data_IF_351973008989
#
_entry.id   IF_351973008989
#
_cell.length_a   1.000
_cell.length_b   1.000
_cell.length_c   1.000
_cell.angle_alpha   90.00
_cell.angle_beta   90.00
_cell.angle_gamma   90.00
#
_symmetry.space_group_name_H-M   'P 1'
#
loop_
_entity.id
_entity.type
_entity.pdbx_description
1 polymer ?
#
# COMPACT_ATOMS: atom_id res chain seq x y z
N UNK A 1 -36.25 -16.14 37.98
CA UNK A 1 -37.49 -16.06 38.07
C UNK A 1 -37.75 -17.58 38.29
N UNK A 2 -37.48 -18.34 37.97
CA UNK A 2 -37.99 -19.78 37.77
C UNK A 2 -37.65 -20.48 38.84
N UNK A 3 -36.93 -20.45 39.34
CA UNK A 3 -35.98 -20.96 40.81
C UNK A 3 -36.69 -20.44 41.97
N UNK A 4 -38.14 -19.21 41.88
CA UNK A 4 -38.12 -18.35 42.56
C UNK A 4 -40.16 -18.88 42.94
N UNK A 5 -39.87 -19.37 41.87
CA UNK A 5 -41.44 -19.93 41.42
C UNK A 5 -41.96 -21.04 42.15
N UNK A 6 -41.07 -21.89 41.99
CA UNK A 6 -40.44 -23.53 42.29
C UNK A 6 -40.27 -23.47 43.81
N UNK A 7 -39.33 -22.51 44.45
CA UNK A 7 -39.40 -21.98 45.79
C UNK A 7 -40.85 -21.97 46.34
N UNK A 8 -41.63 -21.07 46.17
CA UNK A 8 -42.59 -20.88 46.14
C UNK A 8 -43.84 -21.97 46.35
N UNK A 9 -44.02 -22.51 45.09
CA UNK A 9 -44.52 -23.78 45.17
C UNK A 9 -44.10 -24.87 46.09
N UNK A 10 -42.89 -25.08 46.00
CA UNK A 10 -42.63 -25.83 47.15
C UNK A 10 -42.84 -25.72 48.45
N UNK A 11 -42.48 -24.48 49.11
CA UNK A 11 -43.41 -23.53 50.19
C UNK A 11 -44.93 -24.00 50.31
N UNK A 12 -45.51 -23.73 49.67
CA UNK A 12 -46.51 -23.68 49.67
C UNK A 12 -47.51 -24.95 49.80
N UNK A 13 -46.77 -25.76 48.96
CA UNK A 13 -46.67 -27.89 49.10
C UNK A 13 -47.08 -28.11 50.67
N UNK A 14 -45.66 -27.65 51.32
CA UNK A 14 -45.24 -28.05 52.72
C UNK A 14 -46.62 -27.12 53.57
N UNK A 15 -46.82 -26.45 53.46
CA UNK A 15 -47.89 -25.23 54.35
C UNK A 15 -49.10 -26.08 53.96
N UNK A 16 -49.55 -26.81 52.86
CA UNK A 16 -50.77 -27.85 53.24
C UNK A 16 -50.54 -29.11 53.29
N UNK A 17 -49.61 -30.14 54.02
CA UNK A 17 -49.72 -30.98 54.39
C UNK A 17 -49.12 -30.80 55.80
N UNK A 18 -48.96 -29.60 56.78
CA UNK A 18 -49.12 -29.43 58.36
C UNK A 18 -50.31 -29.04 58.43
N UNK A 19 -51.61 -29.43 57.87
CA UNK A 19 -52.92 -28.87 58.37
C UNK A 19 -54.09 -30.09 58.17
N UNK A 20 -53.75 -31.28 57.87
CA UNK A 20 -54.46 -32.08 57.72
C UNK A 20 -54.61 -32.88 58.61
N UNK A 21 -55.76 -32.81 59.71
CA UNK A 21 -55.33 -33.42 61.16
C UNK A 21 -56.28 -35.18 61.22
N UNK A 22 -56.34 -35.73 61.73
CA UNK A 22 -56.31 -37.35 61.69
C UNK A 22 -57.18 -37.39 61.83
N UNK A 23 -58.77 -37.63 60.78
CA UNK A 23 -60.32 -37.97 60.63
C UNK A 23 -61.06 -38.22 59.19
N UNK A 24 -60.58 -37.22 58.17
CA UNK A 24 -61.44 -36.89 57.34
C UNK A 24 -61.04 -37.41 56.00
N UNK A 25 -62.17 -38.00 55.45
CA UNK A 25 -62.25 -38.91 54.14
C UNK A 25 -61.41 -38.42 53.29
N UNK A 26 -59.70 -39.35 52.69
CA UNK A 26 -58.93 -38.44 51.43
C UNK A 26 -59.31 -37.31 50.32
N UNK A 27 -60.52 -37.90 49.85
CA UNK A 27 -60.87 -36.17 48.67
C UNK A 27 -61.17 -34.95 49.21
N UNK A 28 -61.90 -35.28 50.68
CA UNK A 28 -61.66 -34.01 51.52
C UNK A 28 -60.25 -33.10 51.88
N UNK A 29 -59.15 -33.58 51.99
CA UNK A 29 -57.88 -32.89 52.44
C UNK A 29 -57.63 -31.86 50.84
N UNK A 30 -57.77 -33.10 49.96
CA UNK A 30 -57.29 -32.82 48.45
C UNK A 30 -57.87 -31.59 47.85
N UNK A 31 -59.23 -31.76 47.88
CA UNK A 31 -59.98 -30.46 47.37
C UNK A 31 -59.96 -29.38 48.24
N UNK A 32 -59.41 -29.21 49.41
CA UNK A 32 -59.01 -28.42 50.71
C UNK A 32 -57.77 -27.44 49.66
N UNK A 33 -56.87 -28.12 49.56
CA UNK A 33 -55.31 -28.24 48.44
C UNK A 33 -55.52 -27.19 47.31
N UNK A 34 -56.60 -27.80 46.41
CA UNK A 34 -56.93 -27.10 45.59
C UNK A 34 -57.83 -26.09 45.40
N UNK A 35 -58.42 -26.06 46.44
CA UNK A 35 -59.02 -24.57 46.78
C UNK A 35 -58.13 -23.51 47.04
N UNK A 36 -57.06 -23.64 47.48
CA UNK A 36 -56.09 -22.89 48.21
C UNK A 36 -54.97 -22.62 46.93
N UNK A 37 -54.60 -23.53 46.03
CA UNK A 37 -54.19 -23.44 45.02
C UNK A 37 -54.50 -22.94 43.40
N UNK A 38 -55.89 -23.02 43.40
CA UNK A 38 -56.86 -22.46 42.51
C UNK A 38 -56.73 -21.44 41.73
N UNK A 39 -56.74 -20.23 43.08
CA UNK A 39 -56.33 -18.66 42.36
C UNK A 39 -55.29 -18.65 41.85
N UNK A 40 -54.45 -19.15 42.13
CA UNK A 40 -52.91 -19.09 41.42
C UNK A 40 -52.68 -20.12 40.00
N UNK A 41 -53.18 -20.86 40.13
CA UNK A 41 -53.70 -21.75 38.93
C UNK A 41 -54.30 -20.84 37.61
N UNK A 42 -55.30 -20.02 38.17
CA UNK A 42 -56.04 -19.24 37.34
C UNK A 42 -55.51 -18.08 37.11
N UNK A 43 -54.90 -17.41 38.14
CA UNK A 43 -53.97 -16.59 37.59
C UNK A 43 -52.64 -16.63 36.51
N UNK A 44 -51.90 -18.08 36.23
CA UNK A 44 -51.35 -18.47 35.61
C UNK A 44 -51.74 -18.43 33.96
N UNK A 45 -52.82 -19.60 34.32
CA UNK A 45 -53.84 -19.84 33.06
C UNK A 45 -54.07 -17.64 31.96
N UNK A 46 -54.34 -16.58 32.96
CA UNK A 46 -54.29 -15.75 32.78
C UNK A 46 -53.19 -14.91 32.49
N UNK A 47 -52.24 -15.25 32.77
CA UNK A 47 -50.66 -14.88 32.09
C UNK A 47 -50.43 -15.48 30.75
N UNK A 48 -50.69 -17.00 31.36
CA UNK A 48 -50.49 -17.41 29.62
C UNK A 48 -51.05 -17.18 28.41
N UNK A 49 -52.56 -16.84 29.01
CA UNK A 49 -53.17 -16.51 27.67
C UNK A 49 -52.60 -15.02 27.21
N UNK A 50 -52.17 -14.25 28.23
CA UNK A 50 -51.51 -12.99 27.34
C UNK A 50 -50.49 -12.98 26.91
N UNK A 51 -49.65 -13.75 27.18
CA UNK A 51 -48.12 -14.29 26.32
C UNK A 51 -48.82 -14.78 25.03
N UNK A 52 -49.91 -15.51 25.12
CA UNK A 52 -50.45 -16.11 23.82
C UNK A 52 -50.66 -14.97 22.77
N UNK A 53 -51.38 -13.99 23.80
CA UNK A 53 -52.39 -12.98 22.95
C UNK A 53 -51.46 -11.99 22.56
N UNK A 54 -49.93 -11.81 23.41
CA UNK A 54 -49.18 -10.45 22.48
C UNK A 54 -48.12 -11.51 21.29
N UNK A 55 -47.68 -13.17 21.86
CA UNK A 55 -47.34 -13.75 20.57
C UNK A 55 -48.20 -13.74 19.02
N UNK A 56 -49.61 -13.67 19.34
CA UNK A 56 -50.68 -13.69 18.23
C UNK A 56 -50.73 -12.22 17.68
N UNK A 57 -50.68 -11.39 18.06
CA UNK A 57 -50.57 -9.95 17.72
C UNK A 57 -48.84 -9.69 17.01
N UNK A 58 -47.98 -10.65 17.42
CA UNK A 58 -46.94 -10.01 16.24
C UNK A 58 -46.66 -10.81 15.41
N UNK A 59 -47.19 -10.18 14.00
CA UNK A 59 -47.39 -11.01 13.34
C UNK A 59 -46.07 -12.07 12.77
N UNK A 60 -45.64 -13.03 12.13
CA UNK A 60 -44.80 -13.76 11.74
C UNK A 60 -43.89 -13.05 10.94
N UNK A 61 -44.66 -11.60 10.14
CA UNK A 61 -44.35 -10.96 9.36
C UNK A 61 -43.00 -10.27 9.77
N UNK A 62 -43.64 -9.64 11.02
CA UNK A 62 -42.26 -8.86 11.58
C UNK A 62 -41.18 -9.65 12.65
N UNK A 63 -41.17 -10.97 13.09
CA UNK A 63 -39.69 -11.45 13.35
C UNK A 63 -39.25 -11.80 12.12
N UNK A 64 -39.65 -12.05 10.81
CA UNK A 64 -38.94 -12.44 9.40
C UNK A 64 -38.27 -11.21 9.53
N UNK A 65 -38.82 -9.94 9.08
CA UNK A 65 -38.47 -8.42 9.24
C UNK A 65 -37.17 -8.34 9.93
N UNK A 66 -37.53 -8.39 11.31
CA UNK A 66 -36.40 -8.47 12.48
C UNK A 66 -35.13 -9.35 11.84
N UNK A 67 -35.27 -10.75 11.79
CA UNK A 67 -34.44 -11.89 11.01
C UNK A 67 -33.65 -11.28 10.18
N UNK A 68 -34.22 -10.54 9.31
CA UNK A 68 -33.82 -10.13 8.01
C UNK A 68 -32.94 -8.34 8.48
N UNK A 69 -33.46 -8.17 9.06
CA UNK A 69 -32.44 -6.79 9.42
C UNK A 69 -31.36 -7.12 10.13
N UNK A 70 -31.33 -8.28 10.95
CA UNK A 70 -30.12 -8.87 11.66
C UNK A 70 -29.07 -9.60 10.77
N UNK A 71 -29.55 -10.62 9.70
CA UNK A 71 -28.83 -10.56 8.38
C UNK A 71 -27.97 -9.84 7.90
N UNK A 72 -28.93 -8.55 7.16
CA UNK A 72 -28.41 -7.39 7.03
C UNK A 72 -27.30 -6.64 7.35
N UNK A 73 -27.47 -6.81 8.67
CA UNK A 73 -26.40 -5.92 9.85
C UNK A 73 -25.13 -6.66 9.86
N UNK A 74 -25.47 -7.96 9.96
CA UNK A 74 -24.36 -8.99 9.62
C UNK A 74 -23.37 -9.04 8.77
N UNK A 75 -23.66 -8.52 7.31
CA UNK A 75 -23.67 -8.58 6.09
C UNK A 75 -22.56 -7.24 5.95
N UNK A 76 -23.29 -6.11 6.47
CA UNK A 76 -22.77 -4.70 6.17
C UNK A 76 -21.73 -4.88 7.47
N UNK A 77 -21.81 -5.57 8.41
CA UNK A 77 -20.49 -6.06 9.42
C UNK A 77 -19.07 -6.58 8.91
N UNK A 78 -19.85 -7.25 8.48
CA UNK A 78 -18.62 -8.25 7.88
C UNK A 78 -18.02 -7.11 6.29
N UNK A 79 -19.16 -6.87 5.60
CA UNK A 79 -18.25 -5.50 4.61
C UNK A 79 -17.40 -4.58 5.14
N UNK A 80 -18.36 -4.17 6.42
CA UNK A 80 -17.10 -2.92 6.63
C UNK A 80 -15.62 -3.39 7.79
N UNK A 81 -15.45 -4.78 8.07
CA UNK A 81 -14.15 -4.97 8.09
C UNK A 81 -13.28 -5.01 7.25
N UNK A 82 -14.04 -5.63 6.14
CA UNK A 82 -13.40 -5.83 5.14
C UNK A 82 -12.41 -4.68 4.41
N UNK A 83 -13.88 -3.50 4.16
CA UNK A 83 -13.08 -2.31 4.25
C UNK A 83 -12.08 -1.29 5.33
N UNK A 84 -12.19 -1.97 6.75
CA UNK A 84 -11.15 -1.57 7.62
C UNK A 84 -9.96 -1.87 7.36
N UNK A 85 -10.00 -3.78 6.73
CA UNK A 85 -8.96 -4.37 6.78
C UNK A 85 -8.09 -3.08 5.51
N UNK A 86 -8.79 -3.01 4.26
CA UNK A 86 -8.15 -2.44 3.14
C UNK A 86 -7.37 -0.85 3.32
N UNK A 87 -8.48 -0.01 3.98
CA UNK A 87 -7.85 1.12 4.61
C UNK A 87 -6.57 1.21 5.54
N UNK A 88 -5.99 0.07 6.47
CA UNK A 88 -5.07 -0.13 7.09
C UNK A 88 -3.99 -0.53 6.09
N UNK A 89 -4.49 -1.55 5.33
CA UNK A 89 -3.09 -1.94 3.94
C UNK A 89 -2.82 -0.81 3.57
N UNK A 90 -3.36 0.19 2.89
CA UNK A 90 -3.32 0.98 2.06
C UNK A 90 -2.56 2.50 3.20
N UNK A 91 -2.50 2.28 4.38
CA UNK A 91 -2.16 3.50 5.61
C UNK A 91 -0.55 2.58 5.78
N UNK A 92 -0.42 1.83 5.91
CA UNK A 92 0.83 0.87 5.76
C UNK A 92 1.60 0.89 4.31
N UNK A 93 0.76 0.93 3.51
CA UNK A 93 1.69 1.40 1.74
C UNK A 93 2.27 3.30 1.55
N UNK A 94 0.93 3.89 2.41
CA UNK A 94 1.34 5.10 2.78
C UNK A 94 2.55 5.45 3.67
N UNK A 95 2.57 4.54 4.45
CA UNK A 95 3.57 4.90 5.87
C UNK A 95 5.29 4.74 5.26
N UNK A 96 5.11 3.41 3.80
CA UNK A 96 6.21 2.92 3.50
C UNK A 96 6.97 3.62 2.33
N UNK A 97 6.26 4.43 1.49
CA UNK A 97 6.30 5.39 0.71
C UNK A 97 6.79 6.73 1.49
N UNK A 98 6.01 6.99 2.06
CA UNK A 98 7.20 8.24 2.93
C UNK A 98 8.42 7.97 3.74
N UNK A 99 8.67 6.67 4.51
CA UNK A 99 9.80 6.46 4.94
C UNK A 99 11.13 6.33 3.90
N UNK A 100 10.12 5.93 2.47
CA UNK A 100 11.70 5.49 1.46
C UNK A 100 11.79 7.20 1.04
N UNK A 101 10.88 7.91 0.76
CA UNK A 101 10.88 9.40 0.68
C UNK A 101 11.89 10.56 1.76
N UNK A 102 11.34 9.54 3.31
CA UNK A 102 12.24 10.42 4.35
C UNK A 102 13.68 10.19 4.44
N UNK A 103 14.27 9.09 3.84
CA UNK A 103 15.36 8.24 3.89
C UNK A 103 16.15 8.99 2.67
N UNK A 104 15.32 9.85 2.68
CA UNK A 104 16.17 10.74 1.30
C UNK A 104 17.00 9.49 0.12
N UNK A 105 17.37 9.79 -0.78
CA UNK A 105 18.47 9.25 -1.84
C UNK A 105 19.75 9.98 -0.89
N UNK A 106 20.52 8.52 -0.36
CA UNK A 106 22.01 8.10 0.08
C UNK A 106 22.91 9.70 -0.52
N UNK A 107 23.21 10.57 -0.07
CA UNK A 107 23.98 11.43 -0.23
C UNK A 107 25.48 11.10 -0.25
N UNK A 108 25.58 10.21 -0.97
CA UNK A 108 26.84 9.53 -1.14
C UNK A 108 27.48 9.92 -2.16
N UNK A 109 26.67 10.79 -3.49
CA UNK A 109 27.20 11.21 -4.41
C UNK A 109 27.89 12.71 -4.32
N UNK A 110 29.03 12.99 -4.73
CA UNK A 110 29.57 14.24 -4.76
C UNK A 110 29.24 15.30 -5.23
N UNK A 111 29.06 16.38 -4.99
CA UNK A 111 28.56 17.82 -5.20
C UNK A 111 28.60 17.83 -6.71
N UNK A 112 27.85 18.20 -7.39
CA UNK A 112 27.85 18.59 -8.82
C UNK A 112 28.86 20.30 -9.07
N UNK A 113 29.68 20.38 -9.59
CA UNK A 113 30.44 21.46 -10.49
C UNK A 113 30.09 21.83 -11.66
N UNK A 114 30.10 23.30 -11.17
CA UNK A 114 29.70 24.26 -11.92
C UNK A 114 30.90 24.35 -13.16
N UNK A 115 30.64 24.04 -14.58
CA UNK A 115 31.61 24.19 -15.61
C UNK A 115 30.80 24.80 -16.56
N UNK A 116 31.32 25.63 -17.35
CA UNK A 116 30.77 26.23 -18.27
C UNK A 116 29.92 27.01 -18.14
N UNK A 117 28.54 26.93 -18.60
CA UNK A 117 26.86 27.49 -17.94
C UNK A 117 26.42 26.15 -17.16
N UNK A 118 26.46 25.06 -17.11
CA UNK A 118 26.17 23.82 -16.55
C UNK A 118 26.51 23.16 -15.33
N UNK A 119 25.76 22.19 -14.37
CA UNK A 119 26.52 21.73 -13.31
C UNK A 119 26.69 20.39 -13.65
N UNK A 120 27.67 19.43 -13.56
CA UNK A 120 28.32 18.29 -13.70
C UNK A 120 28.97 17.33 -12.80
N UNK A 121 28.65 16.73 -12.34
CA UNK A 121 29.16 15.29 -11.69
C UNK A 121 29.40 13.87 -12.61
N UNK A 122 30.75 14.02 -12.57
CA UNK A 122 31.52 13.03 -13.10
C UNK A 122 31.88 11.79 -12.20
N UNK A 123 31.37 10.82 -12.59
CA UNK A 123 31.78 9.48 -11.37
C UNK A 123 33.45 8.93 -11.83
N UNK A 124 33.77 8.65 -10.71
CA UNK A 124 34.83 7.82 -11.52
C UNK A 124 35.20 6.60 -10.85
N UNK A 125 34.30 6.12 -9.67
CA UNK A 125 34.83 4.67 -8.91
C UNK A 125 33.86 3.67 -9.53
N UNK A 126 33.00 4.30 -9.58
CA UNK A 126 31.68 3.39 -10.15
C UNK A 126 31.23 3.00 -11.18
N UNK A 127 31.05 2.19 -11.67
CA UNK A 127 30.20 1.59 -13.01
C UNK A 127 28.92 0.94 -13.32
N UNK A 128 28.22 1.60 -14.05
CA UNK A 128 26.82 0.68 -13.99
C UNK A 128 26.71 0.95 -15.81
N UNK A 129 25.50 -0.38 -16.13
CA UNK A 129 24.83 -0.56 -17.30
C UNK A 129 24.16 1.26 -17.65
N UNK A 130 23.81 1.31 -18.58
CA UNK A 130 23.16 2.86 -19.82
C UNK A 130 22.28 3.06 -18.53
N UNK A 131 21.21 2.11 -18.78
CA UNK A 131 19.80 2.54 -17.66
C UNK A 131 20.31 2.60 -15.78
N UNK A 132 21.23 1.65 -15.71
CA UNK A 132 21.81 2.07 -14.76
C UNK A 132 22.34 3.30 -13.88
N UNK A 133 22.64 4.16 -15.01
CA UNK A 133 23.34 5.42 -14.58
C UNK A 133 22.58 6.79 -15.22
N UNK A 134 21.38 6.17 -16.00
CA UNK A 134 20.30 6.85 -15.86
C UNK A 134 19.61 7.03 -14.58
N UNK A 135 19.27 6.04 -14.28
CA UNK A 135 18.66 5.72 -12.36
C UNK A 135 19.52 6.71 -12.18
N UNK A 136 21.14 6.49 -11.79
CA UNK A 136 21.63 6.86 -10.97
C UNK A 136 22.08 8.39 -10.69
N UNK A 137 21.86 8.89 -12.08
CA UNK A 137 21.60 11.06 -11.89
C UNK A 137 20.29 11.34 -11.84
N UNK A 138 19.45 10.40 -12.05
CA UNK A 138 17.58 10.89 -11.73
C UNK A 138 18.13 10.48 -9.98
N UNK A 139 18.19 9.71 -9.33
CA UNK A 139 18.41 9.77 -8.01
C UNK A 139 19.42 10.84 -6.94
N UNK A 140 20.08 11.01 -7.85
CA UNK A 140 21.00 12.55 -7.69
C UNK A 140 20.67 13.73 -7.93
N UNK A 141 19.19 13.61 -8.01
CA UNK A 141 18.29 15.29 -8.84
C UNK A 141 18.84 15.81 -9.98
N UNK A 142 19.63 14.96 -10.76
CA UNK A 142 19.66 15.45 -12.12
C UNK A 142 19.49 14.77 -13.35
N UNK A 143 20.40 14.63 -14.49
CA UNK A 143 19.90 13.58 -15.17
C UNK A 143 21.66 13.38 -15.95
N UNK A 144 21.22 12.57 -16.61
CA UNK A 144 22.23 12.07 -17.86
C UNK A 144 23.36 12.96 -18.48
N UNK A 145 24.25 13.20 -18.61
CA UNK A 145 24.11 14.21 -18.98
C UNK A 145 23.81 14.53 -21.03
N UNK A 146 23.80 15.63 -21.08
CA UNK A 146 23.07 16.52 -22.65
C UNK A 146 24.08 17.21 -23.11
N UNK A 147 24.91 16.34 -24.10
CA UNK A 147 26.16 17.31 -24.80
C UNK A 147 25.77 17.71 -25.59
N UNK A 148 25.79 19.47 -25.62
CA UNK A 148 25.23 20.15 -27.07
C UNK A 148 26.03 20.86 -27.56
N UNK A 149 27.70 21.02 -27.63
CA UNK A 149 28.76 21.60 -28.13
C UNK A 149 29.98 20.87 -27.61
N UNK A 150 30.97 20.91 -28.90
CA UNK A 150 32.02 21.06 -28.50
C UNK A 150 32.75 21.77 -26.99
N UNK A 151 32.22 23.02 -26.97
CA UNK A 151 32.80 23.76 -25.77
C UNK A 151 31.99 23.03 -24.71
N UNK A 152 30.90 22.06 -24.49
CA UNK A 152 30.62 21.62 -22.74
C UNK A 152 31.72 20.18 -22.70
N UNK A 153 32.14 19.43 -23.97
CA UNK A 153 33.02 18.60 -23.89
C UNK A 153 34.27 18.90 -23.45
N UNK A 154 34.60 19.51 -23.70
CA UNK A 154 36.01 20.63 -23.31
C UNK A 154 36.18 21.07 -21.77
N UNK A 155 35.14 21.75 -21.66
CA UNK A 155 34.77 22.05 -20.03
C UNK A 155 34.94 20.55 -19.19
N UNK A 156 34.74 19.43 -19.84
CA UNK A 156 34.30 18.21 -18.72
C UNK A 156 35.38 17.56 -18.82
N UNK A 157 36.83 17.67 -20.15
CA UNK A 157 37.39 16.54 -20.76
C UNK A 157 38.69 16.63 -19.44
N UNK A 158 39.35 17.67 -18.88
CA UNK A 158 39.99 17.32 -17.65
C UNK A 158 39.13 16.81 -16.61
N UNK A 159 38.34 16.90 -16.63
CA UNK A 159 37.67 15.89 -15.02
C UNK A 159 37.62 14.43 -15.33
N UNK A 160 37.26 13.98 -16.95
CA UNK A 160 37.19 12.64 -16.87
C UNK A 160 38.98 11.62 -16.73
N UNK A 161 38.28 10.38 -16.70
CA UNK A 161 39.60 9.38 -16.35
C UNK A 161 40.10 9.38 -17.58
N UNK A 162 41.21 8.99 -18.32
CA UNK A 162 42.24 8.74 -19.09
C UNK A 162 41.70 6.98 -19.83
N UNK A 163 41.72 6.53 -20.75
CA UNK A 163 41.58 5.68 -21.34
C UNK A 163 40.20 5.04 -20.95
N UNK A 164 39.27 5.81 -20.96
CA UNK A 164 37.93 5.46 -20.00
C UNK A 164 36.97 5.81 -20.86
N UNK A 165 35.56 4.95 -20.79
CA UNK A 165 33.81 5.50 -21.32
C UNK A 165 32.96 5.97 -20.25
N UNK A 166 32.95 6.67 -20.37
CA UNK A 166 31.48 7.06 -19.80
C UNK A 166 30.00 7.40 -20.42
N UNK A 167 28.75 6.79 -20.14
CA UNK A 167 27.34 7.16 -20.48
C UNK A 167 27.05 8.60 -20.51
N UNK A 168 26.50 8.87 -21.69
CA UNK A 168 25.97 10.06 -22.07
C UNK A 168 24.06 10.02 -22.07
N UNK A 169 23.27 10.88 -22.24
CA UNK A 169 22.06 11.01 -22.37
C UNK A 169 21.48 10.33 -24.14
N UNK A 170 22.30 9.93 -24.67
CA UNK A 170 21.94 9.78 -25.86
C UNK A 170 21.63 8.13 -26.46
N UNK A 171 20.95 7.79 -27.01
CA UNK A 171 20.11 6.04 -27.47
C UNK A 171 19.35 6.54 -28.65
N UNK A 172 19.38 5.41 -29.69
CA UNK A 172 18.69 5.31 -30.77
C UNK A 172 18.12 3.94 -30.75
N UNK A 173 17.74 3.46 -29.38
CA UNK A 173 17.02 2.04 -28.91
C UNK A 173 15.67 2.61 -29.28
N UNK A 174 14.87 3.64 -29.60
CA UNK A 174 13.76 3.70 -30.12
C UNK A 174 13.76 3.47 -31.76
N UNK A 175 14.50 3.48 -32.60
CA UNK A 175 14.46 3.90 -34.01
C UNK A 175 16.43 3.66 -34.52
N UNK A 176 16.51 2.53 -35.08
CA UNK A 176 18.01 2.24 -35.39
C UNK A 176 18.40 3.43 -35.77
N UNK A 177 19.59 3.79 -35.30
CA UNK A 177 20.33 5.43 -36.28
C UNK A 177 19.18 6.31 -36.21
N UNK A 178 18.63 6.70 -35.65
CA UNK A 178 18.01 7.95 -34.91
C UNK A 178 18.18 8.35 -33.33
N UNK A 179 19.11 9.12 -32.98
CA UNK A 179 19.70 9.24 -31.91
C UNK A 179 18.95 10.58 -31.04
N UNK A 180 18.35 10.24 -30.34
CA UNK A 180 17.34 11.23 -29.53
C UNK A 180 17.86 11.39 -27.94
N UNK A 181 18.10 12.30 -27.23
CA UNK A 181 18.56 12.72 -25.77
C UNK A 181 17.08 12.23 -25.11
N UNK A 182 17.90 11.13 -24.34
CA UNK A 182 16.32 10.57 -23.17
C UNK A 182 16.30 12.32 -22.34
N UNK A 183 17.01 13.22 -21.83
CA UNK A 183 16.60 14.51 -21.15
C UNK A 183 15.40 15.25 -21.48
N UNK A 184 16.13 15.38 -22.80
CA UNK A 184 15.07 16.40 -23.66
C UNK A 184 14.35 15.71 -23.96
N UNK A 185 14.17 14.29 -24.61
CA UNK A 185 13.21 13.88 -25.82
C UNK A 185 13.30 14.69 -26.63
N UNK A 186 14.43 15.16 -27.44
CA UNK A 186 14.70 15.43 -28.45
C UNK A 186 15.68 15.07 -29.68
N UNK A 187 16.00 14.93 -30.97
CA UNK A 187 16.83 14.63 -31.50
C UNK A 187 17.98 15.46 -31.39
N UNK A 188 19.30 14.64 -30.94
CA UNK A 188 20.39 15.47 -31.08
C UNK A 188 21.22 16.15 -32.28
N UNK A 189 21.50 17.16 -32.04
CA UNK A 189 22.49 18.31 -32.81
C UNK A 189 23.63 18.44 -32.76
N UNK A 190 23.88 17.51 -32.00
CA UNK A 190 25.58 17.40 -31.45
C UNK A 190 25.67 16.06 -31.59
N UNK A 191 26.28 15.27 -32.13
CA UNK A 191 27.23 13.72 -32.19
C UNK A 191 28.83 14.19 -32.84
N UNK A 192 29.68 14.16 -32.10
CA UNK A 192 31.19 13.93 -32.66
C UNK A 192 31.60 12.27 -32.12
N UNK A 193 30.82 11.74 -33.08
CA UNK A 193 31.41 10.31 -33.64
C UNK A 193 32.82 10.18 -33.41
N UNK A 194 33.28 9.05 -33.16
CA UNK A 194 34.69 8.47 -33.10
C UNK A 194 35.18 8.12 -34.63
N UNK A 195 35.87 7.85 -34.93
CA UNK A 195 36.09 7.21 -37.01
C UNK A 195 35.56 5.91 -36.79
N UNK A 196 34.91 5.72 -37.41
CA UNK A 196 34.10 5.02 -37.92
C UNK A 196 32.87 4.38 -37.13
N UNK A 197 32.48 5.21 -36.37
CA UNK A 197 31.06 5.17 -35.48
C UNK A 197 30.02 5.59 -36.35
N UNK A 198 28.78 5.74 -35.91
CA UNK A 198 28.78 4.76 -35.11
C UNK A 198 28.56 3.21 -35.96
N UNK A 199 28.70 2.45 -35.04
CA UNK A 199 28.78 0.60 -35.10
C UNK A 199 27.42 0.24 -35.15
N UNK A 200 26.83 0.27 -36.44
CA UNK A 200 25.42 -0.34 -36.56
C UNK A 200 25.01 -2.26 -36.17
N UNK A 201 25.55 -2.60 -35.21
CA UNK A 201 25.78 -3.49 -34.58
C UNK A 201 25.15 -4.52 -32.87
N UNK A 202 24.08 -3.20 -33.46
CA UNK A 202 23.34 -3.21 -31.78
C UNK A 202 23.19 -2.47 -30.82
N UNK A 203 24.30 -1.52 -30.99
CA UNK A 203 25.07 -0.70 -30.33
C UNK A 203 23.81 0.42 -29.87
N UNK A 204 23.40 0.79 -29.01
CA UNK A 204 22.24 1.28 -28.55
C UNK A 204 22.27 2.53 -27.85
N UNK A 205 22.62 2.47 -26.97
CA UNK A 205 23.65 3.68 -25.93
C UNK A 205 25.12 4.18 -25.95
N UNK A 206 25.01 5.88 -25.96
CA UNK A 206 26.35 6.35 -26.58
C UNK A 206 26.93 6.91 -25.09
N UNK A 207 28.21 6.36 -25.67
CA UNK A 207 29.14 6.64 -24.61
C UNK A 207 29.86 8.12 -25.39
N UNK A 208 30.70 8.90 -24.40
CA UNK A 208 32.15 9.57 -24.74
C UNK A 208 33.07 9.02 -24.11
N UNK A 209 34.49 8.43 -24.86
CA UNK A 209 35.78 7.73 -24.68
C UNK A 209 37.10 8.77 -24.59
N UNK A 210 37.68 8.85 -23.57
CA UNK A 210 39.06 9.71 -23.87
C UNK A 210 40.03 8.48 -24.22
N UNK A 211 39.67 7.91 -25.41
CA UNK A 211 40.82 7.19 -26.10
C UNK A 211 41.68 8.06 -27.29
N UNK A 212 40.82 9.02 -27.52
CA UNK A 212 41.33 10.46 -28.31
C UNK A 212 41.39 11.75 -27.55
N UNK A 213 42.21 13.10 -27.25
CA UNK A 213 41.81 13.94 -27.27
C UNK A 213 41.46 15.03 -28.62
N UNK A 214 40.45 15.95 -28.58
CA UNK A 214 39.46 15.57 -27.29
C UNK A 214 38.42 14.59 -27.67
N UNK A 215 37.82 14.09 -26.44
CA UNK A 215 37.19 13.15 -26.37
C UNK A 215 35.86 12.82 -27.51
N UNK A 216 35.65 11.93 -27.85
CA UNK A 216 34.55 11.33 -28.91
C UNK A 216 33.60 10.21 -28.67
N UNK A 217 32.90 10.36 -29.33
CA UNK A 217 31.34 9.52 -28.87
C UNK A 217 31.62 7.75 -29.48
N UNK A 218 31.09 6.64 -29.04
CA UNK A 218 30.90 5.12 -29.75
C UNK A 218 29.18 5.53 -29.11
N UNK A 219 28.79 4.51 -29.93
CA UNK A 219 27.32 4.01 -29.48
C UNK A 219 28.23 2.26 -29.25
N UNK A 220 27.29 1.92 -28.14
CA UNK A 220 28.04 1.03 -27.26
C UNK A 220 26.61 0.30 -26.68
N UNK A 221 26.83 -1.50 -26.63
CA UNK A 221 26.17 -2.29 -25.91
C UNK A 221 25.55 -1.66 -24.60
N UNK A 222 24.16 -1.71 -24.47
CA UNK A 222 23.52 -0.75 -23.24
C UNK A 222 23.86 -0.97 -22.01
N UNK A 223 24.13 -2.30 -21.83
CA UNK A 223 24.28 -3.75 -20.65
C UNK A 223 25.48 -3.69 -20.24
N UNK A 224 26.82 -2.82 -21.41
CA UNK A 224 27.90 -3.07 -20.31
C UNK A 224 28.14 -1.78 -19.85
N UNK A 225 29.16 -2.24 -18.55
CA UNK A 225 29.24 -1.49 -16.94
C UNK A 225 29.99 -0.56 -17.42
N UNK A 226 30.18 1.38 -17.66
CA UNK A 226 31.20 2.25 -18.09
C UNK A 226 30.55 3.40 -16.98
N UNK A 227 31.57 4.34 -16.89
CA UNK A 227 31.51 5.17 -15.76
C UNK A 227 30.35 6.20 -16.69
N UNK A 228 30.10 7.18 -15.84
CA UNK A 228 28.68 8.19 -16.37
C UNK A 228 29.26 9.65 -15.75
N UNK A 229 28.13 10.43 -16.53
CA UNK A 229 28.41 11.80 -16.35
C UNK A 229 26.88 12.33 -15.88
N UNK A 230 26.46 12.89 -14.74
CA UNK A 230 25.14 13.97 -14.48
C UNK A 230 25.28 15.11 -15.18
N UNK A 231 24.30 15.67 -15.35
CA UNK A 231 24.03 17.13 -15.76
C UNK A 231 23.13 17.51 -14.59
N UNK A 232 22.89 18.65 -14.11
CA UNK A 232 22.15 19.53 -13.41
C UNK A 232 21.63 21.42 -14.17
N UNK A 233 20.54 21.70 -14.13
CA UNK A 233 20.49 22.90 -14.38
C UNK A 233 20.34 24.00 -13.17
N UNK A 234 20.62 23.73 -11.76
CA UNK A 234 20.57 23.82 -11.41
C UNK A 234 21.44 23.48 -10.07
N UNK A 235 22.13 24.40 -8.95
CA UNK A 235 23.03 23.82 -8.00
C UNK A 235 22.48 22.92 -7.59
N UNK A 236 22.38 21.89 -7.33
CA UNK A 236 21.45 20.81 -6.37
C UNK A 236 22.56 21.11 -4.91
N UNK A 237 21.80 21.81 -4.24
CA UNK A 237 22.30 21.89 -2.94
C UNK A 237 21.97 21.09 -2.21
N UNK A 238 22.50 19.81 -0.85
CA UNK A 238 22.19 18.93 -0.15
C UNK A 238 21.33 19.17 0.63
N UNK A 239 20.60 20.38 0.95
CA UNK A 239 19.51 20.74 1.86
C UNK A 239 18.28 20.51 1.54
N UNK A 240 17.69 19.13 2.20
CA UNK A 240 16.21 19.14 2.53
C UNK A 240 16.22 17.78 3.15
#
# INVERSE_FOLDING_TARGET
MRLLLIFFIFLFVKSCFSSCDVGESPPECAAYCFRVVKPCLSYLDVLQNRVNAYESVVPSDILARVSLTDTKMDILGRQMAVLQEKEEDYQKKIIKLKDRLAKGVPSHFGNFQKLGQKYYYVEKELRETWHGAVKKCHEMGGFLVSLQSQQEIDAISGKLKEYSGYWIDVTDQFKEGVYVSISTGLGTTFLKWDQNEPSQNGEQCVEIHTYKEPPVMNDNVCSNKKYFICESSAKVDDTK
#
